data_IF_493097818662
#
_entry.id   IF_493097818662
#
_cell.length_a   1.000
_cell.length_b   1.000
_cell.length_c   1.000
_cell.angle_alpha   90.00
_cell.angle_beta   90.00
_cell.angle_gamma   90.00
#
_symmetry.space_group_name_H-M   'P 1'
#
loop_
_entity.id
_entity.type
_entity.pdbx_description
1 polymer ?
#
# COMPACT_ATOMS: atom_id res chain seq x y z
N UNK A 1 -14.31 55.77 8.01
CA UNK A 1 -13.37 54.91 8.57
C UNK A 1 -13.56 53.39 9.13
N UNK A 2 -13.65 52.38 8.19
CA UNK A 2 -13.93 51.20 8.35
C UNK A 2 -13.14 50.09 7.73
N UNK A 3 -12.20 49.97 7.92
CA UNK A 3 -10.94 48.70 6.99
C UNK A 3 -11.51 47.56 7.20
N UNK A 4 -12.39 47.27 6.05
CA UNK A 4 -12.10 45.56 5.48
C UNK A 4 -11.64 44.93 5.76
N UNK A 5 -11.03 43.92 6.71
CA UNK A 5 -10.31 43.45 6.68
C UNK A 5 -10.48 41.99 5.56
N UNK A 6 -9.16 42.27 4.64
CA UNK A 6 -10.05 40.80 3.71
C UNK A 6 -9.22 39.33 4.65
N UNK A 7 -10.09 37.92 3.78
CA UNK A 7 -9.38 36.97 4.91
C UNK A 7 -8.13 36.96 4.15
N UNK A 8 -6.76 36.86 4.84
CA UNK A 8 -5.98 36.48 4.53
C UNK A 8 -5.64 34.65 4.56
N UNK A 9 -6.02 34.25 3.12
CA UNK A 9 -6.47 32.98 2.51
C UNK A 9 -4.98 32.82 2.39
N UNK A 10 -4.59 32.11 3.47
CA UNK A 10 -2.95 31.49 3.44
C UNK A 10 -2.85 30.64 2.54
N UNK A 11 -2.60 30.93 1.32
CA UNK A 11 -2.11 30.29 -0.26
C UNK A 11 -1.15 28.73 0.72
N UNK A 12 -1.59 28.11 1.04
CA UNK A 12 -0.66 26.79 1.53
C UNK A 12 0.04 25.89 -0.23
N UNK A 13 1.01 27.34 -1.03
CA UNK A 13 2.22 26.63 -1.60
C UNK A 13 1.79 24.99 -1.75
N UNK A 14 1.89 24.13 -3.23
CA UNK A 14 1.92 23.11 -2.93
C UNK A 14 3.61 22.74 -2.70
N UNK A 15 3.84 21.98 -1.50
CA UNK A 15 5.42 21.77 -1.19
C UNK A 15 6.19 21.48 -2.59
N UNK A 16 7.62 21.78 -2.76
CA UNK A 16 8.47 21.20 -3.47
C UNK A 16 8.94 19.81 -3.60
N UNK A 17 9.09 18.94 -4.69
CA UNK A 17 9.59 18.17 -4.74
C UNK A 17 10.56 17.29 -3.74
N UNK A 18 11.44 18.03 -2.96
CA UNK A 18 12.21 17.57 -2.59
C UNK A 18 11.56 18.05 -1.09
N UNK A 19 10.88 18.88 -1.10
CA UNK A 19 10.11 19.23 0.68
C UNK A 19 9.15 17.86 0.60
N UNK A 20 8.86 17.53 -0.61
CA UNK A 20 7.68 16.19 0.01
C UNK A 20 8.65 14.78 -0.06
N UNK A 21 9.96 14.73 -0.51
CA UNK A 21 10.75 13.77 -0.35
C UNK A 21 11.23 13.91 1.74
N UNK A 22 11.83 14.95 1.61
CA UNK A 22 11.80 15.30 3.27
C UNK A 22 10.49 14.80 4.07
N UNK A 23 9.39 15.23 3.73
CA UNK A 23 8.37 14.38 4.95
C UNK A 23 8.27 12.91 4.03
N UNK A 24 8.20 12.20 3.30
CA UNK A 24 8.74 11.26 3.51
C UNK A 24 8.92 10.23 3.59
N UNK A 25 10.38 11.09 3.81
CA UNK A 25 11.40 10.11 4.50
C UNK A 25 11.54 10.31 6.11
N UNK A 26 10.41 10.92 6.80
CA UNK A 26 9.69 11.39 8.31
C UNK A 26 8.84 9.86 8.43
N UNK A 27 8.39 9.17 7.66
CA UNK A 27 7.21 8.23 7.56
C UNK A 27 8.55 6.97 8.23
N UNK A 28 7.51 6.40 9.23
CA UNK A 28 7.96 5.05 9.93
C UNK A 28 7.66 3.79 8.47
N UNK A 29 8.21 2.79 8.19
CA UNK A 29 8.30 1.82 7.48
C UNK A 29 7.05 1.08 6.98
N UNK A 30 5.84 0.98 7.58
CA UNK A 30 4.60 0.97 7.74
C UNK A 30 3.45 2.22 6.73
N UNK A 31 3.82 3.24 7.44
CA UNK A 31 3.35 4.29 6.50
C UNK A 31 3.86 4.61 5.08
N UNK A 32 5.53 4.36 5.13
CA UNK A 32 6.41 4.84 4.10
C UNK A 32 5.87 3.56 2.96
N UNK A 33 5.74 2.33 3.56
CA UNK A 33 4.86 1.23 2.30
C UNK A 33 3.55 1.42 1.95
N UNK A 34 2.68 2.43 2.66
CA UNK A 34 1.32 2.88 2.48
C UNK A 34 1.16 4.24 1.60
N UNK A 35 2.57 5.03 2.14
CA UNK A 35 2.82 5.95 0.75
C UNK A 35 3.12 5.43 -0.67
N UNK A 36 4.06 4.40 -0.58
CA UNK A 36 4.64 3.67 -2.16
C UNK A 36 3.69 3.89 -2.72
N UNK A 37 2.69 2.25 -1.94
CA UNK A 37 1.47 2.09 -2.83
C UNK A 37 0.56 3.34 -3.40
N UNK A 38 0.06 3.91 -2.66
CA UNK A 38 -0.56 5.41 -3.04
C UNK A 38 -0.43 6.01 -4.48
N UNK A 39 0.89 6.18 -4.58
CA UNK A 39 2.42 6.55 -5.62
C UNK A 39 1.88 5.89 -6.70
N UNK A 40 2.19 4.53 -6.56
CA UNK A 40 2.19 3.21 -7.29
C UNK A 40 0.75 3.62 -8.35
N UNK A 41 -0.31 3.74 -7.36
CA UNK A 41 -1.47 3.48 -7.83
C UNK A 41 -1.83 4.85 -8.71
N UNK A 42 -1.28 6.18 -8.19
CA UNK A 42 -1.11 7.46 -8.74
C UNK A 42 -0.38 7.27 -10.32
N UNK A 43 0.37 6.99 -10.09
CA UNK A 43 1.18 6.47 -11.35
C UNK A 43 0.47 5.90 -12.66
N UNK A 44 -0.29 4.72 -11.94
CA UNK A 44 -0.61 4.17 -12.75
C UNK A 44 -1.90 4.91 -13.67
N UNK A 45 -2.76 5.63 -12.63
CA UNK A 45 -3.68 6.70 -13.15
C UNK A 45 -3.54 7.41 -14.17
N UNK A 46 -1.92 8.33 -14.07
CA UNK A 46 -1.44 9.27 -14.75
C UNK A 46 -0.82 8.71 -16.27
N UNK A 47 -0.53 7.24 -15.92
CA UNK A 47 0.07 6.37 -17.10
C UNK A 47 -1.13 6.37 -18.48
N UNK A 48 -2.32 6.53 -18.03
CA UNK A 48 -3.03 5.45 -18.57
C UNK A 48 -4.70 6.55 -18.40
N UNK A 49 -4.79 7.40 -19.11
CA UNK A 49 -5.64 8.40 -19.50
C UNK A 49 -7.19 7.98 -19.34
N UNK A 50 -7.07 6.46 -19.71
CA UNK A 50 -8.08 5.85 -20.60
C UNK A 50 -8.68 4.81 -19.55
N UNK A 51 -8.50 4.79 -17.97
CA UNK A 51 -8.43 3.64 -17.28
C UNK A 51 -10.22 3.44 -17.17
N UNK A 52 -10.96 2.26 -17.37
CA UNK A 52 -12.14 2.22 -17.27
C UNK A 52 -12.49 2.10 -15.57
N UNK A 53 -13.06 2.55 -14.75
CA UNK A 53 -13.64 2.32 -13.08
C UNK A 53 -13.21 1.10 -12.56
N UNK A 54 -13.32 0.13 -13.66
CA UNK A 54 -13.25 -1.17 -13.30
C UNK A 54 -11.35 -1.53 -13.01
N UNK A 55 -10.72 -0.98 -13.91
CA UNK A 55 -9.28 -1.15 -13.52
C UNK A 55 -8.80 -0.37 -12.60
N UNK A 56 -9.45 1.13 -12.46
CA UNK A 56 -8.93 1.89 -11.31
C UNK A 56 -9.56 1.08 -10.31
N UNK A 57 -10.52 0.55 -9.57
CA UNK A 57 -11.25 -0.42 -8.64
C UNK A 57 -10.05 -1.61 -8.32
N UNK A 58 -9.40 -2.69 -9.82
CA UNK A 58 -8.28 -3.50 -9.59
C UNK A 58 -7.41 -2.50 -8.89
N UNK A 59 -6.84 -1.62 -9.14
CA UNK A 59 -5.70 -1.13 -9.15
C UNK A 59 -5.42 -0.54 -7.79
N UNK A 60 -6.74 -0.15 -7.15
CA UNK A 60 -6.93 -0.13 -5.58
C UNK A 60 -7.05 -1.53 -4.70
N UNK A 61 -7.67 -2.17 -4.92
CA UNK A 61 -7.50 -3.75 -4.48
C UNK A 61 -6.13 -4.30 -4.60
N UNK A 62 -5.52 -4.14 -5.68
CA UNK A 62 -4.31 -5.03 -5.63
C UNK A 62 -3.41 -4.68 -4.80
N UNK A 63 -3.19 -3.16 -4.92
CA UNK A 63 -2.72 -2.38 -3.87
C UNK A 63 -3.15 -2.90 -2.43
N UNK A 64 -4.25 -2.59 -1.96
CA UNK A 64 -4.74 -3.55 -1.15
C UNK A 64 -4.11 -4.38 0.30
N UNK A 65 -3.11 -4.41 1.13
CA UNK A 65 -2.72 -4.85 1.81
C UNK A 65 -3.27 -5.00 3.04
N UNK A 66 -2.84 -6.21 3.86
CA UNK A 66 -3.79 -6.37 5.15
C UNK A 66 -4.13 -5.44 5.96
N UNK A 67 -5.44 -5.23 6.86
CA UNK A 67 -5.05 -4.10 7.85
C UNK A 67 -4.15 -3.62 8.48
N UNK A 68 -3.78 -2.69 8.94
CA UNK A 68 -3.12 -2.04 9.70
C UNK A 68 -2.91 -3.14 11.02
N UNK A 69 -3.99 -2.77 12.11
CA UNK A 69 -4.03 -3.70 13.28
C UNK A 69 -3.44 -4.89 13.01
N UNK A 70 -3.78 -6.12 11.90
CA UNK A 70 -3.36 -6.71 11.54
C UNK A 70 -1.28 -6.77 11.20
N UNK A 71 -1.15 -6.20 10.31
CA UNK A 71 0.16 -5.93 9.49
C UNK A 71 1.06 -5.71 11.28
N UNK A 72 0.57 -4.90 12.24
CA UNK A 72 1.16 -4.51 13.56
C UNK A 72 0.96 -5.08 14.41
N UNK A 73 0.09 -6.16 14.66
CA UNK A 73 0.00 -7.25 15.52
C UNK A 73 1.05 -8.68 15.02
N UNK A 74 1.17 -8.87 13.78
CA UNK A 74 1.87 -9.59 13.11
C UNK A 74 3.12 -9.39 13.32
N UNK A 75 3.86 -8.20 12.89
CA UNK A 75 5.24 -7.37 13.24
C UNK A 75 5.69 -7.61 14.91
N UNK A 76 4.81 -7.16 16.12
CA UNK A 76 5.02 -7.62 16.92
C UNK A 76 5.14 -8.83 17.55
N UNK A 77 4.57 -9.92 17.22
CA UNK A 77 4.70 -11.48 17.67
C UNK A 77 5.70 -12.12 16.89
N UNK A 78 6.35 -11.46 15.62
CA UNK A 78 7.34 -11.95 14.77
C UNK A 78 8.80 -11.56 15.31
N UNK A 79 8.63 -10.25 16.03
CA UNK A 79 9.75 -9.70 17.00
C UNK A 79 9.84 -10.12 18.08
N UNK A 80 8.88 -10.69 18.86
CA UNK A 80 8.88 -11.65 20.28
C UNK A 80 9.66 -13.21 19.84
N UNK A 81 9.03 -13.67 18.44
CA UNK A 81 9.32 -14.89 17.87
C UNK A 81 10.90 -14.98 17.76
N UNK A 82 11.33 -13.68 17.27
CA UNK A 82 12.91 -13.50 16.57
C UNK A 82 13.96 -13.36 17.54
N UNK A 83 13.26 -12.93 19.02
CA UNK A 83 13.73 -12.85 20.50
C UNK A 83 13.60 -13.92 21.22
N UNK A 84 13.01 -14.91 20.50
CA UNK A 84 13.23 -16.28 21.68
C UNK A 84 11.56 -15.95 22.91
N UNK A 85 11.17 -14.78 22.96
CA UNK A 85 10.33 -13.94 23.63
C UNK A 85 8.85 -14.56 23.90
N UNK A 86 8.42 -15.64 22.94
CA UNK A 86 6.95 -15.93 22.19
C UNK A 86 6.63 -16.81 23.02
N UNK A 87 5.19 -16.64 24.20
CA UNK A 87 4.65 -17.37 24.66
C UNK A 87 3.96 -18.57 23.42
N UNK A 88 4.03 -19.66 23.95
CA UNK A 88 3.05 -20.62 23.42
C UNK A 88 1.53 -19.93 22.64
N UNK A 89 0.30 -19.34 23.39
CA UNK A 89 -0.81 -18.96 23.11
C UNK A 89 -0.66 -17.79 21.20
N UNK A 90 0.52 -16.96 22.11
CA UNK A 90 1.54 -15.64 20.81
C UNK A 90 1.65 -16.47 19.73
N UNK A 91 2.32 -17.49 19.94
CA UNK A 91 2.93 -18.30 18.88
C UNK A 91 1.85 -18.77 17.79
N UNK A 92 0.69 -19.25 18.55
CA UNK A 92 -0.66 -19.67 17.82
C UNK A 92 -1.09 -18.93 17.12
N UNK A 93 -1.33 -17.58 17.84
CA UNK A 93 -1.64 -16.36 17.18
C UNK A 93 -1.05 -15.56 16.06
N UNK A 94 0.61 -15.80 16.42
CA UNK A 94 1.03 -15.44 15.15
C UNK A 94 0.91 -16.41 13.84
N UNK A 95 0.34 -17.91 13.98
CA UNK A 95 -0.05 -18.57 13.27
C UNK A 95 -1.15 -18.47 12.58
N UNK A 96 -2.08 -17.90 13.11
CA UNK A 96 -3.57 -17.50 12.77
C UNK A 96 -3.43 -15.96 11.45
N UNK A 97 -2.17 -14.97 12.04
CA UNK A 97 -2.35 -13.92 11.55
C UNK A 97 -1.42 -14.26 10.22
N UNK A 98 -0.76 -14.78 10.06
CA UNK A 98 -0.03 -15.80 8.96
C UNK A 98 -1.18 -16.18 7.76
N UNK A 99 -2.02 -17.52 8.07
CA UNK A 99 -2.83 -17.90 7.34
C UNK A 99 -3.54 -16.47 7.16
N UNK A 100 -4.02 -15.27 7.68
CA UNK A 100 -4.65 -14.52 7.57
C UNK A 100 -4.37 -13.63 6.42
N UNK A 101 -2.99 -13.52 6.47
CA UNK A 101 -2.19 -12.80 5.69
C UNK A 101 -1.66 -13.47 4.01
N UNK A 102 -2.28 -14.89 4.08
CA UNK A 102 -1.56 -15.43 3.34
C UNK A 102 -3.11 -15.59 2.42
N UNK A 103 -4.32 -15.34 2.93
CA UNK A 103 -5.94 -15.20 2.10
C UNK A 103 -5.34 -13.71 1.48
N UNK A 104 -4.78 -12.61 2.18
CA UNK A 104 -4.69 -11.65 1.19
C UNK A 104 -4.19 -11.03 -0.20
N UNK A 105 -2.91 -12.01 0.12
CA UNK A 105 -1.82 -12.17 -1.02
C UNK A 105 -2.85 -13.00 -1.82
N UNK A 106 -3.19 -14.27 -1.75
CA UNK A 106 -4.07 -15.07 -3.04
C UNK A 106 -5.21 -13.82 -3.33
N UNK A 107 -6.32 -13.16 -2.44
CA UNK A 107 -6.82 -12.31 -3.69
C UNK A 107 -6.00 -11.43 -4.11
N UNK A 108 -5.28 -10.66 -3.88
CA UNK A 108 -4.66 -9.78 -4.40
C UNK A 108 -4.08 -10.36 -5.77
N UNK A 109 -3.74 -11.59 -5.54
CA UNK A 109 -3.25 -12.63 -7.29
C UNK A 109 -4.73 -12.41 -8.08
N UNK A 110 -5.66 -12.80 -7.65
CA UNK A 110 -6.93 -12.51 -8.37
C UNK A 110 -6.69 -11.51 -9.00
N UNK A 111 -6.93 -10.67 -8.46
CA UNK A 111 -7.18 -9.09 -8.59
C UNK A 111 -5.91 -8.51 -9.84
N UNK A 112 -5.01 -8.94 -9.24
CA UNK A 112 -3.55 -9.11 -10.68
C UNK A 112 -4.20 -9.66 -11.98
N UNK A 113 -4.56 -11.14 -12.09
CA UNK A 113 -4.50 -11.91 -12.86
C UNK A 113 -6.07 -11.41 -13.57
N UNK A 114 -7.28 -10.46 -13.05
CA UNK A 114 -8.46 -9.95 -13.64
C UNK A 114 -7.87 -8.63 -14.13
N UNK A 115 -6.80 -7.65 -13.87
CA UNK A 115 -6.01 -6.76 -14.56
C UNK A 115 -5.61 -7.64 -15.46
N UNK A 116 -4.92 -8.48 -15.70
CA UNK A 116 -4.06 -9.04 -16.69
C UNK A 116 -4.86 -9.28 -17.94
N UNK A 117 -5.78 -10.03 -17.75
CA UNK A 117 -7.10 -10.46 -18.58
C UNK A 117 -7.51 -8.67 -19.06
N UNK A 118 -7.87 -8.36 -18.72
CA UNK A 118 -8.43 -6.67 -19.26
C UNK A 118 -7.43 -5.87 -19.90
N UNK A 119 -6.43 -5.69 -19.43
CA UNK A 119 -5.13 -5.49 -20.37
C UNK A 119 -4.78 -6.17 -21.90
N UNK A 120 -5.18 -7.13 -21.61
CA UNK A 120 -4.81 -8.58 -22.74
C UNK A 120 -3.19 -8.75 -22.58
N UNK A 121 -2.81 -9.09 -21.46
CA UNK A 121 -1.44 -8.98 -21.46
C UNK A 121 -1.60 -10.34 -20.14
N UNK A 122 -0.05 -10.54 -19.79
CA UNK A 122 0.23 -11.52 -19.27
C UNK A 122 0.35 -11.27 -17.46
N UNK A 123 -0.19 -12.21 -16.96
CA UNK A 123 0.09 -11.90 -15.44
C UNK A 123 1.83 -11.75 -15.33
N UNK A 124 2.34 -12.23 -15.67
CA UNK A 124 3.95 -12.19 -15.62
C UNK A 124 4.46 -10.74 -16.21
N UNK A 125 3.98 -9.88 -17.17
CA UNK A 125 4.03 -9.47 -18.17
C UNK A 125 3.68 -8.06 -17.14
N UNK A 126 2.18 -8.47 -16.62
CA UNK A 126 1.39 -7.40 -16.07
C UNK A 126 2.72 -6.97 -14.51
N UNK A 127 2.84 -7.63 -13.66
CA UNK A 127 3.89 -7.23 -12.59
C UNK A 127 4.96 -7.46 -12.71
N UNK A 128 5.63 -7.45 -13.67
CA UNK A 128 7.05 -6.65 -14.01
C UNK A 128 6.79 -4.88 -14.24
N UNK A 129 5.39 -4.59 -15.34
CA UNK A 129 5.06 -3.53 -15.39
C UNK A 129 4.88 -2.40 -13.98
N UNK A 130 4.31 -3.83 -12.89
CA UNK A 130 3.95 -2.56 -12.22
C UNK A 130 4.61 -2.72 -10.81
N UNK A 131 5.82 -3.19 -11.10
CA UNK A 131 6.90 -3.43 -10.42
C UNK A 131 6.60 -4.22 -8.78
N UNK A 132 5.67 -5.46 -9.03
CA UNK A 132 4.95 -6.15 -8.46
C UNK A 132 5.94 -7.31 -7.59
N UNK A 133 6.68 -7.47 -6.34
CA UNK A 133 7.59 -8.87 -6.69
C UNK A 133 6.22 -9.84 -6.09
N UNK A 134 6.48 -11.38 -6.80
CA UNK A 134 5.30 -12.01 -5.57
C UNK A 134 6.01 -12.11 -4.33
N UNK A 135 4.79 -12.25 -3.83
CA UNK A 135 5.09 -12.53 -2.09
C UNK A 135 5.97 -13.04 -2.00
N UNK A 136 7.08 -13.15 -0.41
CA UNK A 136 8.61 -14.00 0.00
C UNK A 136 7.67 -15.17 0.70
N UNK A 137 7.68 -16.03 0.43
CA UNK A 137 7.53 -16.84 1.21
C UNK A 137 7.89 -16.71 3.01
N UNK A 138 7.64 -16.35 3.91
CA UNK A 138 7.82 -15.99 5.09
C UNK A 138 8.36 -16.88 6.21
#
# INVERSE_FOLDING_TARGET
>A
MGKVAEPVAAYVRAPSFDELLKYVSQLNLPELDQFVFRVIALRARRRAPNLSKTETELLMRINQGPPPDIQQRFRKLNSKRKAEKITPDEHQELLALIDRIEQFDVERVKYLAELANLRGTSLKALMKELDIRPPAMA
#
